data_IF_448484591259
#
_entry.id   IF_448484591259
#
_cell.length_a   1.000
_cell.length_b   1.000
_cell.length_c   1.000
_cell.angle_alpha   90.00
_cell.angle_beta   90.00
_cell.angle_gamma   90.00
#
_symmetry.space_group_name_H-M   'P 1'
#
loop_
_entity.id
_entity.type
_entity.pdbx_description
1 polymer ?
#
# COMPACT_ATOMS: atom_id res chain seq x y z
N UNK A 1 13.54 13.52 9.34
CA UNK A 1 12.58 13.21 9.39
C UNK A 1 11.95 12.52 8.02
N UNK A 2 10.97 11.43 8.70
CA UNK A 2 10.61 10.17 8.02
C UNK A 2 8.97 10.53 7.68
N UNK A 3 8.67 10.13 6.21
CA UNK A 3 7.55 9.35 5.96
C UNK A 3 7.16 8.53 5.79
N UNK A 4 5.58 8.07 5.27
CA UNK A 4 5.18 6.36 5.38
C UNK A 4 4.11 6.68 4.43
N UNK A 5 4.12 5.82 3.71
CA UNK A 5 2.70 5.12 3.10
C UNK A 5 2.21 3.71 3.49
N UNK A 6 0.99 3.44 3.68
CA UNK A 6 0.18 2.57 4.20
C UNK A 6 -0.92 2.38 3.17
N UNK A 7 -1.10 1.05 2.64
CA UNK A 7 -2.13 0.56 2.17
C UNK A 7 -2.80 -0.73 2.99
N UNK A 8 -3.79 -0.53 3.01
CA UNK A 8 -4.66 -2.15 3.98
C UNK A 8 -4.93 -3.52 3.25
N UNK A 9 -5.12 -4.47 3.45
CA UNK A 9 -4.82 -5.50 2.95
C UNK A 9 -6.41 -6.58 3.43
N UNK A 10 -7.40 -6.68 2.55
CA UNK A 10 -8.64 -6.52 2.75
C UNK A 10 -8.76 -8.66 2.38
N UNK A 11 -9.40 -9.04 3.64
CA UNK A 11 -10.15 -10.52 3.60
C UNK A 11 -11.17 -10.34 2.78
N UNK A 12 -11.31 -11.92 3.01
CA UNK A 12 -12.53 -12.49 1.71
C UNK A 12 -14.12 -11.85 2.39
N UNK A 13 -14.03 -11.32 3.31
CA UNK A 13 -15.43 -10.33 3.62
C UNK A 13 -14.86 -8.69 3.96
N UNK A 14 -13.68 -8.62 2.99
CA UNK A 14 -13.92 -7.33 3.28
C UNK A 14 -13.40 -6.64 4.08
N UNK A 15 -12.69 -7.24 4.93
CA UNK A 15 -12.60 -6.57 6.55
C UNK A 15 -10.87 -6.51 6.42
N UNK A 16 -10.56 -5.33 6.85
CA UNK A 16 -9.05 -4.87 6.73
C UNK A 16 -7.89 -6.04 7.91
N UNK A 17 -7.51 -6.85 7.16
CA UNK A 17 -6.74 -7.70 8.50
C UNK A 17 -5.33 -7.21 8.67
N UNK A 18 -4.86 -6.49 7.42
CA UNK A 18 -3.69 -6.25 8.01
C UNK A 18 -3.29 -4.63 6.76
N UNK A 19 -1.98 -4.41 7.11
CA UNK A 19 -1.66 -3.19 6.50
C UNK A 19 -0.15 -3.43 6.22
N UNK A 20 0.24 -2.87 5.16
CA UNK A 20 1.29 -2.63 4.45
C UNK A 20 2.12 -1.23 4.48
N UNK A 21 3.46 -1.02 5.10
CA UNK A 21 3.79 0.45 5.13
C UNK A 21 5.51 0.48 4.27
N UNK A 22 5.35 1.83 3.92
CA UNK A 22 6.72 2.14 3.19
C UNK A 22 7.11 3.04 4.39
N UNK A 23 8.22 3.03 4.94
CA UNK A 23 8.91 4.55 5.80
C UNK A 23 9.85 4.80 4.49
N UNK A 24 10.09 6.42 4.63
CA UNK A 24 11.39 6.79 3.50
C UNK A 24 11.68 7.80 3.90
N UNK A 25 12.60 8.57 3.60
CA UNK A 25 13.32 9.62 3.81
C UNK A 25 12.63 10.94 3.22
N UNK A 26 12.98 12.17 3.91
CA UNK A 26 11.97 13.32 3.83
C UNK A 26 13.02 13.74 2.20
N UNK A 27 14.05 13.74 1.81
CA UNK A 27 14.50 13.50 0.33
C UNK A 27 13.65 12.70 -0.66
N UNK A 28 13.12 11.75 -0.18
CA UNK A 28 12.45 10.81 -1.36
C UNK A 28 11.01 11.64 -1.11
N UNK A 29 10.44 12.55 -0.16
CA UNK A 29 9.50 12.64 -0.22
C UNK A 29 9.05 14.02 -0.80
N UNK A 30 10.10 14.81 -0.89
CA UNK A 30 10.56 16.31 -2.32
C UNK A 30 10.17 15.33 -3.45
N UNK A 31 10.34 14.23 -3.80
CA UNK A 31 9.88 13.64 -5.19
C UNK A 31 8.91 13.06 -5.15
N UNK A 32 8.17 14.37 -6.25
CA UNK A 32 6.44 13.43 -6.37
C UNK A 32 6.77 12.31 -7.00
N UNK A 33 7.31 12.51 -7.95
CA UNK A 33 7.21 10.95 -9.08
C UNK A 33 7.65 9.69 -8.33
N UNK A 34 8.85 10.12 -7.35
CA UNK A 34 9.27 8.72 -6.78
C UNK A 34 7.93 8.48 -5.54
N UNK A 35 7.20 9.57 -4.93
CA UNK A 35 6.18 9.14 -3.89
C UNK A 35 4.91 8.30 -5.01
N UNK A 36 4.65 8.73 -5.96
CA UNK A 36 3.59 8.68 -6.94
C UNK A 36 3.66 7.22 -7.17
N UNK A 37 5.45 6.54 -7.29
CA UNK A 37 6.27 4.87 -8.41
C UNK A 37 5.92 4.22 -7.13
N UNK A 38 5.85 4.90 -5.64
CA UNK A 38 6.23 3.59 -4.52
C UNK A 38 4.65 3.76 -3.92
N UNK A 39 3.59 4.40 -3.68
CA UNK A 39 2.22 4.51 -3.88
C UNK A 39 1.83 3.38 -4.51
N UNK A 40 1.69 3.50 -6.10
CA UNK A 40 1.23 2.61 -7.00
C UNK A 40 2.25 1.21 -7.00
N UNK A 41 3.05 0.87 -6.25
CA UNK A 41 3.37 -0.29 -6.02
C UNK A 41 3.06 -0.74 -4.88
N UNK A 42 3.14 0.35 -3.89
CA UNK A 42 2.02 -0.66 -2.47
C UNK A 42 0.66 -1.05 -2.73
N UNK A 43 0.20 -0.32 -3.42
CA UNK A 43 -1.17 -0.38 -3.76
C UNK A 43 -1.65 -1.71 -5.02
N UNK A 44 -0.70 -1.77 -5.46
CA UNK A 44 -0.58 -3.29 -6.49
C UNK A 44 -0.34 -5.02 -5.76
N UNK A 45 0.84 -4.38 -4.60
CA UNK A 45 0.92 -5.13 -3.77
C UNK A 45 -0.07 -5.74 -2.99
N UNK A 46 -0.82 -4.71 -2.19
CA UNK A 46 -1.44 -5.02 -1.59
C UNK A 46 -2.84 -5.69 -1.82
N UNK A 47 -3.41 -4.94 -3.21
CA UNK A 47 -4.00 -5.89 -3.98
C UNK A 47 -4.25 -7.14 -4.19
N UNK A 48 -2.64 -7.66 -4.88
CA UNK A 48 -2.42 -9.03 -5.03
C UNK A 48 -2.72 -9.69 -3.50
N UNK A 49 -2.32 -9.28 -2.59
CA UNK A 49 -1.91 -10.30 -1.29
C UNK A 49 -3.94 -9.82 -0.85
N UNK A 50 -4.33 -9.05 -0.97
CA UNK A 50 -6.29 -9.38 -0.99
C UNK A 50 -6.34 -10.47 -1.93
N UNK A 51 -6.66 -9.96 -2.86
CA UNK A 51 -6.73 -11.62 -3.90
C UNK A 51 -6.72 -12.91 -3.80
N UNK A 52 -4.97 -12.88 -3.26
CA UNK A 52 -5.03 -14.32 -2.65
C UNK A 52 -5.75 -14.81 -1.31
N UNK A 53 -5.93 -13.82 -0.54
CA UNK A 53 -7.09 -14.01 0.48
C UNK A 53 -8.36 -13.84 -0.06
N UNK A 54 -8.57 -13.85 -1.07
CA UNK A 54 -10.41 -14.18 -1.17
C UNK A 54 -11.16 -12.77 -1.34
N UNK A 55 -10.47 -12.20 -1.67
CA UNK A 55 -11.17 -10.53 -1.24
C UNK A 55 -11.42 -10.51 -2.73
N UNK A 56 -12.87 -9.85 -3.44
CA UNK A 56 -13.07 -9.57 -4.74
C UNK A 56 -13.59 -8.12 -4.49
N UNK A 57 -13.09 -7.05 -5.34
CA UNK A 57 -13.38 -5.82 -5.47
C UNK A 57 -14.25 -5.43 -6.33
N UNK A 58 -15.54 -4.77 -5.83
CA UNK A 58 -16.67 -4.56 -6.25
C UNK A 58 -17.94 -5.39 -5.99
#
# INVERSE_FOLDING_TARGET
FTGSIAAPIFDANGRTTACVSFVFRKAVAKNAKRLDTLRDLLLETTHSISLDLGWRPG
#
